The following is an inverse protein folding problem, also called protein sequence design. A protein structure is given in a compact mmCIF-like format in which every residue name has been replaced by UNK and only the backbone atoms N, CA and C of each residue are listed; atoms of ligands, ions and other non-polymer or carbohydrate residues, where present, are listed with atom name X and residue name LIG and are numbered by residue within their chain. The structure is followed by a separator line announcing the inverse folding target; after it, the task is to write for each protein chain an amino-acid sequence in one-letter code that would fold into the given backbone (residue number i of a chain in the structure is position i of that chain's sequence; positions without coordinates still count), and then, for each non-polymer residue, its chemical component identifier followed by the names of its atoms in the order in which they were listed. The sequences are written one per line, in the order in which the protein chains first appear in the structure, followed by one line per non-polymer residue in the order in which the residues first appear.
data_IF_833234860639
#
_entry.id   IF_833234860639
#
_cell.length_a   1.000
_cell.length_b   1.000
_cell.length_c   1.000
_cell.angle_alpha   90.00
_cell.angle_beta   90.00
_cell.angle_gamma   90.00
#
_symmetry.space_group_name_H-M   'P 1'
#
loop_
_entity.id
_entity.type
_entity.pdbx_description
1 polymer ?
#
# COMPACT_ATOMS: atom_id res chain seq x y z
N UNK A 1 -10.07 -47.79 15.04
CA UNK A 1 -9.99 -46.66 15.46
C UNK A 1 -8.79 -46.08 15.30
N UNK A 2 -7.35 -46.66 15.78
CA UNK A 2 -5.67 -45.82 15.58
C UNK A 2 -5.46 -46.14 14.21
N UNK A 3 -6.17 -46.82 13.65
CA UNK A 3 -5.58 -46.97 11.89
C UNK A 3 -5.55 -45.83 11.45
N UNK A 4 -5.98 -45.02 11.39
CA UNK A 4 -6.50 -44.18 10.22
C UNK A 4 -5.78 -42.46 11.12
N UNK A 5 -5.39 -42.71 12.17
CA UNK A 5 -4.26 -41.78 12.90
C UNK A 5 -3.12 -40.96 12.12
N UNK A 6 -2.41 -42.41 11.94
CA UNK A 6 -1.03 -41.56 11.01
C UNK A 6 -1.70 -41.38 9.25
N UNK A 7 -2.86 -41.66 8.76
CA UNK A 7 -3.62 -40.68 7.97
C UNK A 7 -3.88 -39.02 7.87
N UNK A 8 -4.30 -39.05 9.50
CA UNK A 8 -4.82 -37.47 9.56
C UNK A 8 -3.71 -37.10 10.12
N UNK A 9 -2.62 -37.34 10.41
CA UNK A 9 -1.85 -36.48 10.87
C UNK A 9 -1.10 -36.36 9.52
N UNK A 10 -0.45 -37.29 8.68
CA UNK A 10 -0.04 -36.81 7.04
C UNK A 10 -1.18 -35.62 6.99
N UNK A 11 -2.25 -35.73 6.69
CA UNK A 11 -3.12 -34.59 6.16
C UNK A 11 -3.05 -33.44 6.86
N UNK A 12 -3.01 -33.64 8.21
CA UNK A 12 -2.85 -32.28 8.64
C UNK A 12 -1.55 -31.62 8.25
N UNK A 13 -0.42 -32.50 8.42
CA UNK A 13 1.16 -31.82 8.18
C UNK A 13 1.01 -31.25 7.10
N UNK A 14 0.18 -31.61 5.81
CA UNK A 14 0.54 -31.40 4.34
C UNK A 14 -0.40 -29.85 4.27
N UNK A 15 -1.74 -30.05 4.82
CA UNK A 15 -2.53 -29.13 4.92
C UNK A 15 -1.41 -27.66 5.84
N UNK A 16 -1.10 -27.75 7.10
CA UNK A 16 -0.02 -26.67 7.38
C UNK A 16 0.49 -26.08 6.43
N UNK A 17 1.56 -27.03 5.49
CA UNK A 17 2.30 -26.67 4.48
C UNK A 17 1.96 -25.35 3.35
N UNK A 18 0.67 -26.27 3.06
CA UNK A 18 -0.19 -25.63 2.08
C UNK A 18 -0.25 -24.20 2.66
N UNK A 19 -0.94 -24.10 3.94
CA UNK A 19 -1.36 -23.37 3.94
C UNK A 19 -0.70 -21.60 4.57
N UNK A 20 1.29 -22.39 4.92
CA UNK A 20 1.93 -21.48 5.13
C UNK A 20 2.64 -21.17 3.69
N UNK A 21 2.81 -21.93 3.09
CA UNK A 21 2.91 -21.88 1.48
C UNK A 21 1.70 -20.76 0.88
N UNK A 22 0.22 -20.82 1.07
CA UNK A 22 -0.56 -19.86 0.53
C UNK A 22 0.04 -18.51 1.24
N UNK A 23 0.35 -18.44 2.36
CA UNK A 23 0.22 -17.15 2.88
C UNK A 23 1.44 -16.41 2.95
N UNK A 24 2.62 -17.16 3.00
CA UNK A 24 3.65 -16.54 1.76
C UNK A 24 3.76 -16.31 0.83
N UNK A 25 2.59 -16.71 0.06
CA UNK A 25 2.69 -16.87 -1.85
C UNK A 25 1.42 -15.99 -1.82
N UNK A 26 0.85 -15.35 -1.21
CA UNK A 26 -0.55 -14.53 -1.73
C UNK A 26 0.12 -13.22 -1.96
N UNK A 27 1.05 -12.45 -1.44
CA UNK A 27 1.84 -11.67 -1.71
C UNK A 27 2.03 -11.51 -3.08
N UNK A 28 2.36 -12.36 -3.12
CA UNK A 28 3.12 -12.52 -4.67
C UNK A 28 1.82 -13.02 -5.81
N UNK A 29 0.81 -13.22 -5.88
CA UNK A 29 0.26 -13.41 -7.13
C UNK A 29 -0.34 -12.43 -7.57
N UNK A 30 -0.13 -10.97 -7.07
CA UNK A 30 -0.85 -9.78 -7.00
C UNK A 30 0.20 -9.37 -8.55
N UNK A 31 1.87 -9.27 -8.47
CA UNK A 31 2.42 -9.09 -9.30
C UNK A 31 2.61 -10.33 -10.33
N UNK A 32 2.20 -11.29 -9.96
CA UNK A 32 2.35 -12.59 -11.32
C UNK A 32 1.41 -12.10 -12.17
N UNK A 33 -0.03 -12.13 -11.79
CA UNK A 33 -1.27 -11.50 -12.82
C UNK A 33 -0.52 -10.67 -13.94
N UNK A 34 -0.28 -8.93 -13.43
CA UNK A 34 0.20 -7.84 -13.44
C UNK A 34 1.13 -8.28 -14.73
N UNK A 35 2.05 -8.85 -14.18
CA UNK A 35 3.82 -8.79 -15.36
C UNK A 35 3.70 -10.29 -15.96
N UNK A 36 2.72 -10.98 -15.97
CA UNK A 36 2.95 -12.00 -16.90
C UNK A 36 1.56 -12.19 -17.45
N UNK A 37 0.21 -11.24 -17.47
CA UNK A 37 -1.29 -11.55 -17.67
C UNK A 37 -1.79 -12.83 -17.64
N UNK A 38 -1.60 -13.63 -16.67
CA UNK A 38 -1.98 -15.19 -16.40
C UNK A 38 -2.73 -15.18 -15.56
N UNK A 39 -3.80 -16.42 -15.94
CA UNK A 39 -4.98 -16.50 -15.00
C UNK A 39 -4.72 -16.80 -13.57
N UNK A 40 -5.75 -16.45 -12.35
CA UNK A 40 -5.24 -17.00 -11.39
C UNK A 40 -4.76 -18.11 -10.81
N UNK A 41 -5.22 -19.66 -11.44
CA UNK A 41 -4.87 -20.57 -10.99
C UNK A 41 -3.09 -20.79 -11.60
N UNK A 42 -3.06 -20.09 -12.38
CA UNK A 42 -1.50 -19.90 -13.06
C UNK A 42 -0.88 -19.23 -12.50
N UNK A 43 -1.15 -18.11 -11.31
CA UNK A 43 -0.55 -17.07 -10.89
C UNK A 43 -0.12 -17.99 -9.53
N UNK A 44 -1.46 -18.40 -9.02
CA UNK A 44 -0.84 -19.46 -7.83
C UNK A 44 -0.03 -20.29 -7.68
N UNK A 45 -0.15 -21.02 -9.06
CA UNK A 45 1.11 -21.97 -9.03
C UNK A 45 2.42 -21.70 -9.36
N UNK A 46 3.38 -20.24 -10.10
CA UNK A 46 4.15 -19.66 -9.71
C UNK A 46 4.25 -19.07 -8.77
N UNK A 47 3.80 -18.24 -7.67
CA UNK A 47 3.84 -17.82 -6.93
C UNK A 47 4.46 -19.09 -5.37
N UNK A 48 3.65 -20.18 -5.51
CA UNK A 48 4.47 -21.53 -4.88
C UNK A 48 5.71 -22.02 -5.64
N UNK A 49 5.66 -21.97 -6.80
CA UNK A 49 6.67 -22.64 -7.18
C UNK A 49 8.10 -21.88 -6.86
N UNK A 50 7.96 -20.76 -7.06
CA UNK A 50 9.20 -19.29 -6.75
C UNK A 50 9.97 -19.02 -5.46
N UNK A 51 8.56 -19.53 -4.52
CA UNK A 51 8.94 -19.35 -3.07
C UNK A 51 9.61 -21.11 -2.91
N UNK A 52 9.16 -21.98 -3.48
CA UNK A 52 10.02 -23.50 -3.00
C UNK A 52 11.00 -23.79 -3.86
N UNK A 53 11.05 -23.26 -4.86
CA UNK A 53 12.41 -22.94 -5.87
C UNK A 53 13.20 -22.56 -4.96
N UNK A 54 13.23 -21.65 -4.41
CA UNK A 54 14.59 -20.68 -3.75
C UNK A 54 14.22 -20.25 -2.49
N UNK A 55 13.96 -21.27 -1.04
CA UNK A 55 13.16 -20.47 -0.34
C UNK A 55 14.26 -19.89 0.85
N UNK A 56 15.43 -20.18 0.90
CA UNK A 56 16.29 -19.21 1.63
C UNK A 56 16.46 -17.67 0.90
N UNK A 57 16.57 -17.47 -0.40
CA UNK A 57 16.88 -16.09 -1.56
C UNK A 57 15.18 -15.35 -0.76
N UNK A 58 13.85 -15.74 -1.37
CA UNK A 58 12.30 -15.31 -0.79
C UNK A 58 12.84 -15.38 0.59
N UNK A 59 13.60 -15.58 1.68
CA UNK A 59 13.74 -15.30 2.94
C UNK A 59 14.13 -13.76 3.07
N UNK A 60 15.59 -13.95 2.53
CA UNK A 60 16.64 -13.26 2.54
C UNK A 60 16.18 -12.01 2.14
N UNK A 61 15.48 -12.03 0.91
CA UNK A 61 15.17 -10.89 0.13
C UNK A 61 13.60 -9.88 1.33
N UNK A 62 12.96 -11.01 1.78
CA UNK A 62 11.92 -10.33 2.62
C UNK A 62 12.18 -9.58 4.00
N UNK A 63 13.65 -10.08 4.49
CA UNK A 63 14.32 -9.49 5.20
C UNK A 63 14.94 -8.33 5.02
N UNK A 64 15.52 -8.23 3.84
CA UNK A 64 15.75 -6.93 3.77
C UNK A 64 14.94 -6.16 3.19
N UNK A 65 13.81 -6.15 2.51
CA UNK A 65 13.03 -5.27 2.19
C UNK A 65 12.02 -4.75 4.01
N UNK A 66 11.93 -5.92 4.78
CA UNK A 66 11.45 -5.36 5.82
C UNK A 66 12.41 -4.47 6.75
N UNK A 67 13.73 -4.85 6.82
CA UNK A 67 14.77 -3.81 7.25
C UNK A 67 14.93 -2.71 6.44
N UNK A 68 14.91 -2.31 4.92
CA UNK A 68 14.55 -0.89 4.22
C UNK A 68 13.59 -0.02 4.75
N UNK A 69 12.38 -0.88 4.72
CA UNK A 69 10.77 -0.29 4.85
C UNK A 69 10.54 0.52 6.32
N UNK A 70 11.40 -0.47 7.55
CA UNK A 70 11.21 -0.36 8.28
C UNK A 70 11.97 1.22 8.63
N UNK A 71 13.01 1.09 7.61
CA UNK A 71 14.23 2.82 8.36
C UNK A 71 13.08 3.76 7.11
N UNK A 72 12.62 3.32 6.19
CA UNK A 72 12.01 4.43 5.31
C UNK A 72 10.87 5.38 6.33
N UNK A 73 9.42 3.99 6.53
CA UNK A 73 8.73 4.04 7.37
C UNK A 73 8.72 5.66 8.58
N UNK A 74 9.86 5.02 9.77
CA UNK A 74 10.87 6.19 10.89
C UNK A 74 11.02 7.47 9.70
N UNK A 75 11.70 7.37 8.70
CA UNK A 75 11.85 8.51 8.47
C UNK A 75 10.66 9.55 7.91
N UNK A 76 9.96 9.11 7.31
CA UNK A 76 8.47 9.73 6.59
C UNK A 76 7.74 9.84 7.78
N UNK A 77 7.69 9.38 8.84
CA UNK A 77 6.80 9.39 10.27
C UNK A 77 7.21 10.33 10.69
N UNK A 78 8.92 10.63 11.20
CA UNK A 78 9.45 11.83 11.76
C UNK A 78 9.45 13.19 11.08
N UNK A 79 9.70 13.04 9.46
CA UNK A 79 9.36 13.85 8.73
C UNK A 79 7.67 14.09 8.77
N UNK A 80 7.00 13.77 8.27
CA UNK A 80 5.80 14.13 8.60
C UNK A 80 4.89 14.72 10.00
N UNK A 81 5.50 14.47 10.82
CA UNK A 81 5.08 15.01 12.04
C UNK A 81 6.01 16.21 12.71
N UNK A 82 7.75 16.38 12.06
CA UNK A 82 8.81 17.64 12.33
C UNK A 82 8.16 18.76 11.26
N UNK A 83 7.40 18.32 10.33
CA UNK A 83 6.97 18.97 9.42
C UNK A 83 5.11 19.94 9.69
N UNK A 84 4.55 18.88 10.50
CA UNK A 84 3.27 19.77 10.89
C UNK A 84 3.41 20.51 12.14
N UNK A 85 4.73 20.39 13.00
CA UNK A 85 4.84 20.98 14.36
C UNK A 85 6.05 22.20 13.85
N UNK A 86 6.34 22.11 13.05
CA UNK A 86 7.08 23.24 12.27
C UNK A 86 6.23 24.35 11.96
N UNK A 87 5.14 23.84 10.81
CA UNK A 87 4.46 24.79 10.43
C UNK A 87 3.00 25.32 11.08
N UNK A 88 3.00 24.42 12.30
CA UNK A 88 2.20 25.05 13.28
C UNK A 88 2.72 26.39 14.32
N UNK A 89 4.55 26.10 14.49
CA UNK A 89 5.04 26.71 14.92
C UNK A 89 5.34 28.20 14.37
N UNK A 90 5.44 28.26 12.89
CA UNK A 90 5.50 29.09 12.21
C UNK A 90 4.29 29.93 11.86
N UNK A 91 2.46 29.69 12.33
CA UNK A 91 1.70 29.56 12.37
C UNK A 91 1.58 30.47 13.14
N UNK A 92 2.03 29.94 14.78
CA UNK A 92 1.48 30.77 15.84
C UNK A 92 2.82 32.16 15.76
N UNK A 93 3.81 32.03 15.33
CA UNK A 93 4.59 33.43 15.17
C UNK A 93 3.99 34.55 14.28
N UNK A 94 3.57 34.02 13.75
CA UNK A 94 2.71 35.22 12.46
C UNK A 94 1.59 35.31 13.40
N UNK A 95 0.97 34.96 13.79
CA UNK A 95 -0.32 35.44 14.32
C UNK A 95 -0.92 34.30 15.63
N UNK A 96 -0.16 35.78 16.45
CA UNK A 96 -0.41 34.80 18.47
C UNK A 96 -2.18 34.48 18.62
N UNK A 97 -2.85 34.83 18.19
CA UNK A 97 -4.47 34.63 18.17
C UNK A 97 -4.11 33.12 17.67
N UNK A 98 -3.72 32.53 16.92
CA UNK A 98 -3.70 31.03 16.30
C UNK A 98 -3.69 29.82 17.32
N UNK A 99 -2.55 30.62 18.45
CA UNK A 99 -2.05 29.36 19.49
C UNK A 99 -3.41 28.61 20.30
N UNK A 100 -4.62 29.17 20.21
CA UNK A 100 -5.49 28.50 20.75
C UNK A 100 -6.23 27.59 19.98
N UNK A 101 -5.98 27.85 18.40
CA UNK A 101 -6.69 27.19 17.31
C UNK A 101 -5.48 26.00 16.91
N UNK A 102 -4.28 26.26 17.37
CA UNK A 102 -3.40 25.30 17.21
C UNK A 102 -3.58 23.91 18.27
N UNK A 103 -3.51 24.35 19.49
CA UNK A 103 -3.64 23.20 20.99
C UNK A 103 -4.94 22.58 20.71
N UNK A 104 -5.61 23.23 20.10
CA UNK A 104 -7.14 22.43 20.14
C UNK A 104 -6.90 21.45 19.16
N UNK A 105 -6.81 21.77 17.52
CA UNK A 105 -6.13 20.70 16.98
C UNK A 105 -5.10 19.41 16.93
N UNK A 106 -4.26 19.80 17.87
CA UNK A 106 -2.87 19.21 18.31
C UNK A 106 -3.54 18.02 19.45
N UNK A 107 -4.53 18.87 20.35
CA UNK A 107 -4.99 18.23 21.05
C UNK A 107 -6.00 17.04 20.76
N UNK A 108 -6.62 17.46 19.70
CA UNK A 108 -7.73 16.58 19.23
C UNK A 108 -6.88 15.10 18.27
N UNK A 109 -5.87 14.99 18.11
CA UNK A 109 -4.99 13.81 17.31
C UNK A 109 -4.15 13.45 18.75
N UNK A 110 -3.99 13.92 19.96
CA UNK A 110 -2.84 13.25 20.92
C UNK A 110 -3.52 13.52 21.65
N UNK A 111 -4.39 14.10 22.26
CA UNK A 111 -5.36 13.88 23.60
C UNK A 111 -5.75 12.57 23.49
N UNK A 112 -5.03 11.94 25.04
CA UNK A 112 -5.74 10.89 25.95
C UNK A 112 -7.63 10.57 25.88
N UNK A 113 -8.46 11.91 25.90
CA UNK A 113 -9.76 12.23 25.90
C UNK A 113 -10.02 11.78 24.46
N UNK A 114 -9.74 10.73 23.69
CA UNK A 114 -10.80 10.06 23.00
C UNK A 114 -11.31 9.16 23.44
N UNK A 115 -12.49 10.15 23.97
CA UNK A 115 -13.48 9.32 24.46
C UNK A 115 -14.65 8.27 24.18
N UNK A 116 -13.83 7.30 23.62
CA UNK A 116 -14.26 5.94 23.25
C UNK A 116 -13.62 5.06 23.35
N UNK A 117 -11.79 5.29 23.76
CA UNK A 117 -10.97 3.99 24.08
C UNK A 117 -11.04 4.05 25.97
N UNK A 118 -10.91 2.71 26.03
CA UNK A 118 -11.17 2.23 27.66
C UNK A 118 -10.00 2.28 28.35
N UNK A 119 -8.91 3.07 28.13
CA UNK A 119 -7.27 2.64 28.41
C UNK A 119 -6.75 3.70 29.25
N UNK A 120 -6.71 3.44 30.58
CA UNK A 120 -6.26 4.21 31.60
C UNK A 120 -4.11 3.99 30.87
N UNK A 121 -3.71 5.05 31.43
CA UNK A 121 -2.14 4.98 31.29
C UNK A 121 -1.76 4.36 32.29
N UNK A 122 -1.25 3.24 32.03
CA UNK A 122 0.08 2.04 33.36
C UNK A 122 1.02 1.93 32.18
N UNK A 123 2.45 1.97 32.97
CA UNK A 123 3.70 1.28 32.31
C UNK A 123 3.83 0.22 32.22
N UNK A 124 3.44 -0.65 33.20
CA UNK A 124 2.96 -2.11 32.85
C UNK A 124 2.32 -2.91 31.74
N UNK A 125 1.66 -1.73 31.12
CA UNK A 125 1.22 -2.13 29.78
C UNK A 125 1.90 -2.30 28.66
N UNK A 126 2.75 -1.91 28.67
CA UNK A 126 4.00 -1.48 27.78
C UNK A 126 4.66 -2.17 27.02
N UNK A 127 4.67 -3.60 28.48
CA UNK A 127 5.23 -4.60 27.87
C UNK A 127 4.62 -5.97 27.76
N UNK A 128 3.51 -5.78 28.00
CA UNK A 128 2.74 -7.09 28.68
C UNK A 128 1.60 -7.17 27.25
N UNK A 129 1.35 -6.15 26.72
CA UNK A 129 0.60 -5.98 25.12
C UNK A 129 1.10 -4.82 23.95
N UNK A 130 1.12 -5.49 22.92
CA UNK A 130 1.25 -4.75 21.71
C UNK A 130 0.15 -4.03 21.18
N UNK A 131 0.24 -2.97 22.03
CA UNK A 131 -0.70 -1.82 21.24
C UNK A 131 -0.06 -0.92 20.38
N UNK A 132 -0.16 -1.69 19.38
CA UNK A 132 0.57 0.04 18.34
C UNK A 132 0.39 1.33 18.48
N UNK A 133 -1.37 1.43 18.57
CA UNK A 133 -1.59 3.01 19.20
C UNK A 133 -0.98 3.66 20.12
N UNK A 134 -0.70 2.71 21.36
CA UNK A 134 0.08 3.28 22.58
C UNK A 134 1.31 3.95 22.66
N UNK A 135 2.11 3.38 21.67
CA UNK A 135 3.65 3.77 21.68
C UNK A 135 4.00 4.83 20.68
N UNK A 136 3.03 5.22 19.74
CA UNK A 136 3.21 6.18 18.74
C UNK A 136 2.74 7.57 19.67
N UNK A 137 1.30 6.87 19.94
CA UNK A 137 1.27 8.41 21.01
C UNK A 137 1.63 8.77 22.26
N UNK A 138 2.32 7.94 22.50
CA UNK A 138 2.83 8.59 23.84
C UNK A 138 4.36 8.83 23.74
N UNK A 139 4.94 8.59 22.56
CA UNK A 139 6.44 9.52 21.82
C UNK A 139 5.59 10.84 21.33
N UNK A 140 4.76 10.91 20.49
CA UNK A 140 3.87 11.90 20.56
C UNK A 140 3.61 12.90 21.57
N UNK A 141 2.99 12.44 22.38
CA UNK A 141 3.29 13.05 24.04
C UNK A 141 3.95 13.77 24.23
N UNK A 142 5.40 13.06 24.73
CA UNK A 142 6.25 13.34 24.82
C UNK A 142 7.13 14.48 24.18
N UNK A 143 7.05 14.97 22.83
CA UNK A 143 7.25 15.54 21.88
C UNK A 143 6.75 16.59 21.91
N UNK A 144 5.24 16.62 21.76
CA UNK A 144 4.27 17.80 21.74
C UNK A 144 3.32 17.58 22.94
N UNK A 145 3.74 18.41 23.74
CA UNK A 145 3.05 18.78 25.33
C UNK A 145 1.96 19.62 25.04
N UNK A 146 0.20 18.72 24.63
CA UNK A 146 -0.63 19.63 24.28
C UNK A 146 -0.90 20.15 25.62
N UNK A 147 -1.55 21.62 25.42
CA UNK A 147 -2.30 22.37 26.37
C UNK A 147 -3.65 21.85 25.77
N UNK A 148 -4.46 21.11 26.52
CA UNK A 148 -6.26 21.00 26.63
C UNK A 148 -6.88 22.48 26.88
N UNK A 149 -7.72 22.86 25.53
CA UNK A 149 -8.79 23.90 25.68
C UNK A 149 -9.84 22.78 25.04
N UNK A 150 -11.08 23.56 25.85
CA UNK A 150 -12.24 22.45 25.06
C UNK A 150 -12.67 23.95 24.04
N UNK A 151 -13.45 22.72 23.19
CA UNK A 151 -13.73 23.23 21.73
C UNK A 151 -15.13 24.31 22.42
N UNK A 152 -15.69 23.92 22.97
CA UNK A 152 -16.93 25.18 23.68
C UNK A 152 -16.52 26.71 23.81
N UNK A 153 -15.23 26.76 24.23
CA UNK A 153 -14.48 27.75 25.12
C UNK A 153 -14.31 28.89 23.74
N UNK A 154 -14.21 27.99 22.39
CA UNK A 154 -13.50 28.94 21.79
C UNK A 154 -14.78 30.06 20.84
N UNK A 155 -14.24 30.82 20.35
CA UNK A 155 -15.30 31.86 19.58
C UNK A 155 -15.27 31.17 17.97
N UNK A 156 -16.73 31.47 17.69
CA UNK A 156 -17.33 30.59 16.13
C UNK A 156 -16.08 30.69 15.42
N UNK A 157 -15.50 31.77 14.70
CA UNK A 157 -14.66 31.80 13.67
C UNK A 157 -13.26 30.95 14.29
N UNK A 158 -12.94 31.12 15.10
CA UNK A 158 -11.74 29.89 15.64
C UNK A 158 -12.21 28.44 15.66
N UNK A 159 -13.53 28.41 15.91
CA UNK A 159 -13.70 26.54 15.77
C UNK A 159 -13.63 26.37 14.26
N UNK A 160 -14.21 27.45 13.15
CA UNK A 160 -14.11 26.61 11.90
C UNK A 160 -12.26 27.14 11.18
N UNK A 161 -11.73 27.68 11.88
CA UNK A 161 -10.39 27.63 11.33
C UNK A 161 -9.71 26.27 12.35
N UNK A 162 -9.99 25.75 13.61
CA UNK A 162 -9.52 24.51 13.85
C UNK A 162 -9.88 23.26 13.29
N UNK A 163 -10.86 23.18 12.98
CA UNK A 163 -11.49 22.03 12.09
C UNK A 163 -10.72 22.07 10.57
N UNK A 164 -10.64 23.11 10.17
CA UNK A 164 -9.93 23.19 8.84
C UNK A 164 -8.21 22.95 8.65
N UNK A 165 -7.65 23.20 10.23
CA UNK A 165 -6.26 22.62 10.55
C UNK A 165 -6.63 21.46 10.32
N UNK A 166 -7.13 20.94 11.51
CA UNK A 166 -7.19 19.82 12.10
C UNK A 166 -7.42 18.66 10.73
N UNK A 167 -8.14 18.81 9.85
CA UNK A 167 -8.19 18.35 8.47
C UNK A 167 -7.46 18.04 7.73
N UNK A 168 -6.21 19.11 7.42
CA UNK A 168 -5.60 19.12 6.22
C UNK A 168 -4.03 18.38 8.07
N UNK A 169 -4.74 18.39 8.37
CA UNK A 169 -3.55 17.24 10.09
C UNK A 169 -3.71 15.93 9.24
N UNK A 170 -4.98 15.42 9.59
CA UNK A 170 -5.58 14.16 9.31
C UNK A 170 -4.87 13.67 7.55
N UNK A 171 -5.34 14.57 6.94
CA UNK A 171 -4.68 14.08 5.68
C UNK A 171 -3.12 14.27 5.11
N UNK A 172 -1.76 14.58 6.11
CA UNK A 172 -0.75 14.57 5.73
C UNK A 172 -0.58 13.68 6.65
N UNK A 173 -1.23 13.27 8.03
CA UNK A 173 -0.76 12.44 9.10
C UNK A 173 -1.22 10.91 7.97
N UNK A 174 -2.54 11.12 7.47
CA UNK A 174 -3.17 9.92 6.31
C UNK A 174 -1.96 9.48 5.65
N UNK A 175 -1.50 10.60 5.05
CA UNK A 175 -0.51 9.57 4.06
C UNK A 175 0.67 9.50 4.64
N UNK A 176 1.32 9.57 5.56
CA UNK A 176 2.45 9.06 6.04
C UNK A 176 1.70 7.51 6.68
N UNK A 177 0.73 7.64 7.10
CA UNK A 177 -0.07 5.78 7.00
C UNK A 177 -0.33 5.39 5.73
N UNK A 178 -0.43 5.73 5.17
CA UNK A 178 -0.73 5.33 3.62
C UNK A 178 0.14 5.04 2.70
N UNK A 179 1.42 5.48 3.19
CA UNK A 179 2.56 4.73 2.43
C UNK A 179 3.52 3.44 3.03
N UNK A 180 2.81 2.98 4.42
CA UNK A 180 3.11 1.63 4.60
C UNK A 180 2.66 0.47 3.74
N UNK A 181 1.23 0.90 3.16
CA UNK A 181 0.80 0.15 2.28
C UNK A 181 0.76 -0.15 1.14
N UNK A 182 1.09 1.54 0.34
CA UNK A 182 1.97 1.72 -0.58
C UNK A 182 3.29 0.43 -0.82
N UNK A 183 4.27 0.86 0.47
CA UNK A 183 5.71 0.48 0.85
C UNK A 183 5.67 -1.07 0.12
N UNK A 184 4.10 -1.85 1.07
CA UNK A 184 4.42 -3.34 1.12
C UNK A 184 4.05 -3.78 -0.17
N UNK A 185 3.21 -3.07 -0.80
CA UNK A 185 2.52 -3.61 -1.84
C UNK A 185 3.68 -3.48 -3.31
N UNK A 186 4.06 -2.31 -3.45
CA UNK A 186 5.32 -2.26 -3.52
C UNK A 186 7.04 -3.29 -3.82
N UNK A 187 7.04 -3.21 -2.29
CA UNK A 187 8.25 -4.57 -2.00
C UNK A 187 8.00 -5.95 -2.33
N UNK A 188 6.77 -5.84 -2.55
CA UNK A 188 6.49 -7.78 -3.15
C UNK A 188 6.40 -7.58 -4.34
N UNK A 189 6.21 -6.87 -5.52
CA UNK A 189 6.64 -6.55 -6.85
C UNK A 189 8.10 -6.92 -7.20
N UNK A 190 8.44 -5.94 -6.48
CA UNK A 190 10.36 -6.26 -6.72
C UNK A 190 10.89 -7.17 -6.32
N UNK A 191 10.43 -8.08 -5.16
CA UNK A 191 10.68 -9.39 -4.78
C UNK A 191 10.36 -10.32 -5.60
N UNK A 192 9.08 -10.32 -6.19
CA UNK A 192 8.52 -10.94 -7.43
C UNK A 192 9.66 -10.90 -8.97
N UNK A 193 9.93 -9.79 -9.05
CA UNK A 193 10.73 -9.58 -9.93
C UNK A 193 11.80 -10.29 -10.45
N UNK A 194 12.91 -9.87 -8.82
CA UNK A 194 14.04 -10.76 -8.28
C UNK A 194 13.53 -12.17 -8.55
N UNK A 195 12.88 -13.28 -7.98
CA UNK A 195 12.51 -14.19 -7.94
C UNK A 195 12.57 -14.95 -9.05
N UNK A 196 11.63 -14.22 -9.66
CA UNK A 196 11.68 -14.81 -11.80
C UNK A 196 12.80 -14.80 -12.27
N UNK A 197 13.21 -13.78 -12.14
CA UNK A 197 14.92 -13.81 -12.44
C UNK A 197 15.81 -14.83 -12.40
N UNK A 198 15.54 -14.68 -10.84
CA UNK A 198 16.64 -16.17 -10.41
C UNK A 198 16.01 -17.24 -10.64
N UNK A 199 14.98 -17.90 -11.09
CA UNK A 199 14.63 -19.05 -11.03
C UNK A 199 14.45 -19.24 -12.36
N UNK A 200 13.99 -18.32 -13.50
CA UNK A 200 13.13 -18.86 -14.85
C UNK A 200 14.18 -17.56 -15.88
N UNK A 201 15.29 -16.76 -15.32
CA UNK A 201 15.83 -16.28 -16.21
C UNK A 201 15.48 -14.77 -16.69
N UNK A 202 13.92 -15.01 -16.45
CA UNK A 202 13.20 -13.60 -17.35
C UNK A 202 14.13 -12.04 -16.74
N UNK A 203 14.57 -11.17 -17.65
CA UNK A 203 14.29 -9.98 -17.42
C UNK A 203 13.21 -8.69 -16.25
N UNK A 204 13.67 -8.27 -15.73
CA UNK A 204 12.77 -7.49 -14.45
C UNK A 204 11.70 -6.42 -15.82
N UNK A 205 12.33 -6.08 -16.94
CA UNK A 205 11.59 -5.26 -17.38
C UNK A 205 10.57 -5.76 -18.45
N UNK A 206 10.56 -7.45 -18.78
CA UNK A 206 9.60 -7.98 -19.64
C UNK A 206 8.37 -8.52 -18.94
N UNK A 207 7.41 -7.23 -19.22
CA UNK A 207 6.46 -7.62 -18.79
C UNK A 207 5.18 -7.43 -19.75
N UNK A 208 4.02 -8.63 -19.62
CA UNK A 208 3.21 -8.54 -20.38
C UNK A 208 2.80 -7.33 -21.02
N UNK A 209 2.28 -6.85 -22.42
CA UNK A 209 1.41 -5.79 -22.79
C UNK A 209 -0.20 -6.36 -23.61
N UNK A 210 -1.04 -5.70 -23.03
CA UNK A 210 -2.55 -6.40 -23.68
C UNK A 210 -2.13 -5.37 -25.24
N UNK A 211 -2.58 -6.63 -26.05
CA UNK A 211 -2.78 -6.27 -27.40
C UNK A 211 -3.79 -4.97 -27.38
N UNK A 212 -3.21 -3.82 -27.89
CA UNK A 212 -4.24 -3.29 -28.44
C UNK A 212 -5.54 -3.38 -28.95
N UNK A 213 -6.80 -3.74 -28.80
CA UNK A 213 -7.59 -3.90 -29.47
C UNK A 213 -8.04 -2.30 -30.46
N UNK A 214 -7.19 -2.79 -31.63
CA UNK A 214 -7.26 -2.15 -32.74
C UNK A 214 -8.97 -2.02 -32.55
N UNK A 215 -9.55 -0.61 -32.55
CA UNK A 215 -10.78 0.15 -32.39
C UNK A 215 -11.19 0.18 -34.02
N UNK A 216 -11.76 -1.35 -34.16
CA UNK A 216 -12.30 -1.85 -35.96
C UNK A 216 -12.99 -0.20 -36.04
N UNK A 217 -12.54 0.50 -37.07
CA UNK A 217 -13.28 1.91 -37.66
C UNK A 217 -14.84 1.69 -37.50
N UNK A 218 -15.38 1.80 -37.16
CA UNK A 218 -17.09 2.56 -36.96
C UNK A 218 -17.54 2.67 -38.33
N UNK A 219 -18.19 2.02 -39.07
CA UNK A 219 -18.50 3.02 -40.28
C UNK A 219 -19.53 4.11 -40.04
N UNK A 220 -18.20 5.00 -40.87
CA UNK A 220 -18.59 6.55 -40.80
C UNK A 220 -19.25 6.57 -42.17
N UNK A 221 -20.48 6.34 -42.23
CA UNK A 221 -21.46 7.16 -43.17
C UNK A 221 -21.35 8.43 -43.89
N UNK A 222 -19.92 8.68 -44.63
CA UNK A 222 -20.22 9.42 -45.58
C UNK A 222 -20.52 9.34 -47.15
N UNK A 223 -21.77 9.87 -47.26
CA UNK A 223 -22.33 9.92 -48.62
C UNK A 223 -21.10 10.40 -49.67
N UNK A 224 -21.59 9.61 -50.99
CA UNK A 224 -20.92 10.15 -52.17
C UNK A 224 -20.64 11.70 -52.52
N UNK A 225 -19.82 12.20 -53.66
CA UNK A 225 -19.58 11.29 -54.59
C UNK A 225 -18.21 11.12 -55.82
N UNK A 226 -18.51 10.23 -55.52
CA UNK A 226 -17.49 9.11 -56.62
C UNK A 226 -17.70 10.16 -58.27
N UNK A 227 -15.92 10.06 -58.23
CA UNK A 227 -15.80 11.08 -59.68
C UNK A 227 -14.35 10.32 -59.49
N UNK A 228 -14.37 9.60 -60.96
CA UNK A 228 -13.19 9.96 -62.00
C UNK A 228 -11.82 9.09 -61.76
N UNK A 229 -12.00 7.95 -62.59
CA UNK A 229 -10.85 7.46 -63.49
C UNK A 229 -9.65 6.71 -62.53
N UNK A 230 -9.36 5.29 -62.85
CA UNK A 230 -8.93 4.36 -64.45
C UNK A 230 -7.42 4.37 -63.94
N UNK A 231 -6.99 2.87 -64.16
CA UNK A 231 -5.93 2.24 -64.70
C UNK A 231 -6.17 0.98 -63.88
N UNK A 232 -6.76 -0.29 -65.10
CA UNK A 232 -5.91 -0.91 -66.20
C UNK A 232 -4.54 -1.76 -65.17
N UNK A 233 -4.44 -2.68 -65.00
CA UNK A 233 -4.91 -3.83 -65.83
C UNK A 233 -3.50 -5.17 -65.35
N UNK A 234 -3.92 -6.34 -64.52
CA UNK A 234 -3.05 -7.53 -65.09
C UNK A 234 -4.37 -8.44 -64.95
N UNK A 235 -3.92 -9.19 -66.31
CA UNK A 235 -4.79 -10.17 -66.88
C UNK A 235 -4.04 -11.16 -67.77
N UNK A 236 -2.96 -12.02 -66.99
CA UNK A 236 -2.25 -13.13 -67.50
C UNK A 236 -2.15 -13.83 -66.21
N UNK A 237 -2.02 -14.99 -66.23
CA UNK A 237 -2.08 -16.15 -67.24
C UNK A 237 -2.26 -17.50 -66.07
N UNK A 238 -3.56 -18.60 -66.41
CA UNK A 238 -3.24 -19.83 -65.77
C UNK A 238 -4.11 -21.03 -66.82
N UNK A 239 -3.78 -21.36 -67.73
CA UNK A 239 -4.02 -22.47 -68.35
C UNK A 239 -2.92 -23.43 -67.79
N UNK A 240 -2.94 -24.27 -66.88
CA UNK A 240 -2.96 -25.64 -67.14
C UNK A 240 -4.26 -26.93 -65.76
#
# INVERSE_FOLDING_TARGET
MAIFLPLALLSGFIMVLILIGTFASATLFHPAIGAEGTDGFDAVSRGFSYIFAKPWHYIWYQLTANVYGVICVVFVFIFAVGMCTLALDAGEKLYPQFKNVNDFALSSVVSEKHSRAHYKWDIESLVTKPHPYGRTMAVAKEIIKPQYVNFNSLRGDHKVAGVIVLAWLLVTLGLAYSYLISYFISSQTIIYFILRKKVDGIEMNEVYEEPEEEEKPSAVTVTSPQGEKKEEGQAAEKKS
#
